data_IF_054886437021
#
_entry.id   IF_054886437021
#
_cell.length_a   1.000
_cell.length_b   1.000
_cell.length_c   1.000
_cell.angle_alpha   90.00
_cell.angle_beta   90.00
_cell.angle_gamma   90.00
#
_symmetry.space_group_name_H-M   'P 1'
#
loop_
_entity.id
_entity.type
_entity.pdbx_description
1 polymer ?
#
# COMPACT_ATOMS: atom_id res chain seq x y z
N UNK A 1 -13.69 -7.04 -3.94
CA UNK A 1 -12.55 -6.81 -2.77
C UNK A 1 -13.50 -5.49 -1.93
N UNK A 2 -13.50 -5.54 -0.58
CA UNK A 2 -14.16 -4.78 -0.09
C UNK A 2 -13.10 -3.35 -0.14
N UNK A 3 -13.82 -2.04 -0.74
CA UNK A 3 -13.34 -0.82 -1.22
C UNK A 3 -12.24 0.23 -0.17
N UNK A 4 -11.07 0.48 -0.45
CA UNK A 4 -10.24 0.98 0.41
C UNK A 4 -11.44 1.66 1.12
N UNK A 5 -11.08 2.35 2.36
CA UNK A 5 -12.00 3.27 3.27
C UNK A 5 -11.69 4.67 2.85
N UNK A 6 -12.21 5.64 2.57
CA UNK A 6 -12.40 6.94 2.98
C UNK A 6 -12.70 7.48 4.25
N UNK A 7 -11.92 8.49 4.65
CA UNK A 7 -10.42 8.71 4.48
C UNK A 7 -9.43 7.86 4.40
N UNK A 8 -8.42 7.85 3.81
CA UNK A 8 -7.49 6.66 3.75
C UNK A 8 -6.84 6.64 5.23
N UNK A 9 -6.68 5.36 5.21
CA UNK A 9 -6.37 4.97 6.67
C UNK A 9 -4.55 5.98 6.84
N UNK A 10 -3.91 6.40 7.91
CA UNK A 10 -3.15 6.95 8.16
C UNK A 10 -2.14 5.85 9.05
N UNK A 11 -2.34 4.95 9.22
CA UNK A 11 -1.39 3.70 9.64
C UNK A 11 -2.16 2.33 9.12
N UNK A 12 -1.60 1.51 8.95
CA UNK A 12 -2.07 0.14 9.01
C UNK A 12 -1.59 -0.75 10.38
N UNK A 13 -2.29 -1.76 10.99
CA UNK A 13 -1.34 -2.09 12.19
C UNK A 13 -1.91 -3.78 11.84
N UNK A 14 -0.74 -4.25 11.63
CA UNK A 14 -0.68 -6.05 11.15
C UNK A 14 0.19 -6.93 12.15
N UNK A 15 0.27 -7.94 12.58
CA UNK A 15 0.58 -8.97 13.42
C UNK A 15 1.85 -9.69 12.35
N UNK A 16 1.84 -9.23 11.32
CA UNK A 16 3.14 -9.95 10.25
C UNK A 16 2.58 -9.24 8.78
N UNK A 17 3.99 -9.02 8.05
CA UNK A 17 4.06 -8.29 6.47
C UNK A 17 3.60 -9.64 5.88
N UNK A 18 2.00 -9.00 5.26
CA UNK A 18 1.74 -10.23 4.25
C UNK A 18 1.44 -9.32 2.94
N UNK A 19 1.26 -10.37 1.79
CA UNK A 19 0.90 -9.96 0.59
C UNK A 19 -0.38 -10.16 0.25
N UNK A 20 -1.42 -9.45 1.09
CA UNK A 20 -2.67 -9.20 0.67
C UNK A 20 -3.12 -7.74 0.01
N UNK A 21 -4.23 -7.78 -0.77
CA UNK A 21 -4.53 -6.63 -1.27
C UNK A 21 -4.46 -5.42 -0.21
N UNK A 22 -4.77 -5.82 0.97
CA UNK A 22 -4.87 -4.19 1.71
C UNK A 22 -3.67 -3.68 2.28
N UNK A 23 -2.30 -4.67 2.73
CA UNK A 23 -1.52 -4.79 2.74
C UNK A 23 -0.64 -4.02 1.77
N UNK A 24 -0.23 -4.59 0.78
CA UNK A 24 -0.04 -3.77 -0.76
C UNK A 24 -0.55 -2.60 -1.41
N UNK A 25 -1.52 -2.00 -1.32
CA UNK A 25 -2.46 -1.28 -1.40
C UNK A 25 -1.59 -0.02 -0.24
N UNK A 26 -1.67 -0.06 1.03
CA UNK A 26 -1.30 0.59 1.84
C UNK A 26 0.41 0.79 1.37
N UNK A 27 1.12 0.34 1.05
CA UNK A 27 2.78 -0.11 1.01
C UNK A 27 2.89 1.26 -0.31
N UNK A 28 1.95 1.00 -1.06
CA UNK A 28 1.65 1.58 -2.90
C UNK A 28 1.59 3.27 -2.33
N UNK A 29 0.55 3.42 -1.46
CA UNK A 29 0.04 4.48 -0.86
C UNK A 29 0.86 4.98 0.28
N UNK A 30 2.11 4.57 0.30
CA UNK A 30 2.65 5.26 1.12
C UNK A 30 2.26 5.15 2.90
N UNK A 31 0.97 4.34 3.13
CA UNK A 31 0.44 3.85 4.36
C UNK A 31 1.83 3.20 5.67
N UNK A 32 2.09 4.08 6.76
CA UNK A 32 2.96 3.65 7.49
C UNK A 32 2.84 2.03 8.09
N UNK A 33 3.14 0.88 8.04
CA UNK A 33 3.35 0.16 8.64
C UNK A 33 3.13 -0.25 10.24
N UNK A 34 2.66 -0.61 11.16
CA UNK A 34 2.86 -0.66 12.34
C UNK A 34 2.91 -2.24 12.99
N UNK A 35 3.47 -2.58 14.09
CA UNK A 35 3.21 -4.04 15.14
C UNK A 35 2.01 -3.76 15.37
N UNK A 36 1.53 -4.54 15.88
CA UNK A 36 0.77 -4.48 17.11
C UNK A 36 1.04 -3.98 18.39
N UNK A 37 2.08 -4.42 18.78
CA UNK A 37 2.63 -3.38 20.21
C UNK A 37 2.36 -1.86 19.97
N UNK A 38 2.06 -1.52 18.82
CA UNK A 38 1.82 0.14 18.77
C UNK A 38 0.89 0.19 19.59
N UNK A 39 -0.27 -0.50 19.44
CA UNK A 39 -1.56 0.24 19.98
C UNK A 39 -1.51 0.13 21.40
N UNK A 40 -0.62 -0.45 21.92
CA UNK A 40 -0.84 -1.14 23.44
C UNK A 40 0.27 0.14 23.95
N UNK A 41 0.87 0.84 23.21
CA UNK A 41 1.30 1.70 24.05
C UNK A 41 1.00 3.36 23.81
N UNK A 42 0.20 3.57 24.68
CA UNK A 42 -0.66 4.69 24.69
C UNK A 42 0.03 6.29 25.12
N UNK A 43 1.40 6.16 25.31
CA UNK A 43 1.93 7.39 25.87
C UNK A 43 3.48 7.04 25.47
N UNK A 44 4.12 8.28 25.21
CA UNK A 44 5.61 8.46 25.15
C UNK A 44 6.59 7.47 24.12
N UNK A 45 6.39 6.91 23.51
CA UNK A 45 6.84 5.87 22.87
C UNK A 45 7.05 6.62 21.17
N UNK A 46 8.19 6.85 20.22
CA UNK A 46 8.20 7.41 18.47
C UNK A 46 7.72 6.40 17.92
N UNK A 47 7.16 6.78 17.17
CA UNK A 47 5.94 6.64 16.36
C UNK A 47 7.10 5.05 15.31
N UNK A 48 8.17 5.81 15.55
CA UNK A 48 9.07 4.79 14.57
C UNK A 48 9.61 3.62 15.00
N UNK A 49 9.53 3.81 16.59
CA UNK A 49 10.07 2.16 17.38
C UNK A 49 9.52 1.30 16.80
N UNK A 50 8.03 1.11 16.55
CA UNK A 50 7.08 -0.04 16.06
C UNK A 50 6.89 -0.29 15.01
N UNK A 51 7.86 0.31 13.66
CA UNK A 51 7.34 0.29 12.57
C UNK A 51 7.63 -0.97 12.22
N UNK A 52 6.96 -1.76 11.10
CA UNK A 52 8.03 -2.22 10.31
C UNK A 52 9.43 -1.79 9.09
N UNK A 53 10.41 -2.79 9.84
CA UNK A 53 11.82 -2.08 9.32
C UNK A 53 12.33 -3.32 8.18
N UNK A 54 11.12 -4.09 7.40
CA UNK A 54 11.49 -4.97 6.10
C UNK A 54 11.95 -3.86 4.77
N UNK A 55 12.81 -4.33 4.15
CA UNK A 55 12.74 -3.60 2.99
C UNK A 55 11.41 -2.94 2.08
N UNK A 56 10.52 -4.16 2.37
CA UNK A 56 9.42 -3.54 1.58
C UNK A 56 8.40 -2.54 2.64
N UNK A 57 8.73 -2.31 4.05
CA UNK A 57 8.18 -1.64 4.32
C UNK A 57 9.16 -0.20 5.09
N UNK A 58 10.60 -0.28 4.24
CA UNK A 58 10.72 0.46 3.76
C UNK A 58 10.89 1.50 2.65
N UNK A 59 10.41 0.68 1.68
CA UNK A 59 9.96 1.37 0.34
C UNK A 59 8.99 2.44 0.96
N UNK A 60 7.99 2.01 1.26
CA UNK A 60 6.83 2.61 1.66
C UNK A 60 7.18 3.95 2.59
N UNK A 61 8.52 4.29 3.34
CA UNK A 61 8.53 5.27 4.08
C UNK A 61 9.27 6.24 2.80
N UNK A 62 10.26 5.47 2.19
CA UNK A 62 10.54 6.15 0.76
C UNK A 62 9.46 6.74 0.36
N UNK A 63 8.80 6.67 -0.18
CA UNK A 63 7.44 7.09 -1.37
C UNK A 63 7.21 8.32 0.01
N UNK A 64 6.73 8.00 0.74
CA UNK A 64 6.19 9.00 2.00
C UNK A 64 7.42 10.21 2.18
N UNK A 65 8.69 9.87 2.22
CA UNK A 65 9.82 10.80 2.35
C UNK A 65 9.68 11.85 1.29
N UNK A 66 9.15 11.35 -0.30
CA UNK A 66 8.99 12.58 -1.42
C UNK A 66 8.20 13.16 -1.43
N UNK A 67 6.91 12.89 -0.85
CA UNK A 67 5.51 13.33 -0.77
C UNK A 67 4.67 12.48 -1.40
N UNK A 68 4.72 11.74 -1.86
CA UNK A 68 4.03 10.97 -3.33
C UNK A 68 3.85 9.20 -2.62
N UNK A 69 3.64 8.71 -3.76
CA UNK A 69 3.26 6.98 -3.81
C UNK A 69 3.74 6.14 -4.82
N UNK A 70 3.83 5.27 -4.36
CA UNK A 70 5.28 4.19 -5.43
C UNK A 70 5.14 4.07 -7.17
N UNK A 71 3.61 4.65 -7.27
CA UNK A 71 3.71 5.07 -9.27
C UNK A 71 2.85 6.11 -9.42
N UNK A 72 2.65 7.26 -8.83
CA UNK A 72 2.73 8.53 -8.98
C UNK A 72 3.47 8.95 -10.59
N UNK A 73 2.30 9.51 -11.17
CA UNK A 73 2.95 9.89 -12.58
C UNK A 73 2.70 8.98 -13.80
N UNK A 74 2.50 7.42 -13.33
CA UNK A 74 2.67 6.25 -14.09
C UNK A 74 1.27 5.95 -14.34
N UNK A 75 0.86 6.03 -15.63
CA UNK A 75 0.00 5.46 -16.86
C UNK A 75 -0.08 4.16 -16.77
N UNK A 76 -0.43 2.72 -16.24
CA UNK A 76 -0.47 1.73 -16.00
C UNK A 76 -1.67 0.82 -16.77
N UNK A 77 -1.45 -0.67 -17.32
CA UNK A 77 -2.78 -1.07 -18.42
C UNK A 77 -2.51 -2.61 -17.62
N UNK A 78 -2.97 -2.81 -17.00
CA UNK A 78 -3.30 -4.64 -16.62
C UNK A 78 -3.43 -4.93 -18.18
N UNK A 79 -2.38 -6.31 -18.48
CA UNK A 79 -2.88 -7.02 -19.53
C UNK A 79 -2.78 -8.56 -19.53
N UNK A 80 -3.27 -9.35 -19.58
CA UNK A 80 -3.17 -10.54 -19.35
C UNK A 80 -4.49 -11.47 -19.23
N UNK A 81 -4.95 -12.75 -19.32
CA UNK A 81 -5.78 -13.72 -18.76
C UNK A 81 -5.54 -14.21 -17.48
N UNK A 82 -6.19 -15.22 -16.78
CA UNK A 82 -6.26 -15.47 -15.30
C UNK A 82 -4.77 -15.02 -14.82
N UNK A 83 -5.56 -14.06 -13.65
CA UNK A 83 -4.07 -13.03 -12.81
C UNK A 83 -4.69 -14.15 -11.26
N UNK A 84 -3.46 -13.85 -10.66
CA UNK A 84 -3.55 -14.45 -9.41
C UNK A 84 -2.80 -13.36 -8.61
N UNK A 85 -2.91 -12.37 -7.74
CA UNK A 85 -4.59 -12.03 -7.59
C UNK A 85 -5.18 -11.46 -8.70
N UNK A 86 -6.50 -11.26 -9.06
CA UNK A 86 -7.65 -11.01 -9.91
C UNK A 86 -7.04 -9.46 -10.28
N UNK A 87 -7.31 -9.45 -11.45
CA UNK A 87 -6.94 -8.17 -12.42
C UNK A 87 -7.94 -7.10 -11.33
N UNK A 88 -8.59 -6.98 -10.91
CA UNK A 88 -9.34 -5.55 -10.04
C UNK A 88 -8.56 -5.74 -8.71
N UNK A 89 -7.94 -6.74 -8.22
CA UNK A 89 -6.94 -6.27 -6.90
C UNK A 89 -6.03 -5.46 -7.66
N UNK A 90 -5.42 -6.03 -8.62
CA UNK A 90 -4.04 -5.72 -9.35
C UNK A 90 -4.01 -3.89 -9.54
N UNK A 91 -5.39 -3.48 -9.97
CA UNK A 91 -5.72 -2.57 -10.52
C UNK A 91 -5.87 -1.64 -8.88
N UNK A 92 -6.43 -2.16 -7.82
CA UNK A 92 -6.66 -1.77 -6.54
C UNK A 92 -5.39 -1.27 -6.20
N UNK A 93 -4.20 -1.71 -6.00
CA UNK A 93 -2.90 -1.81 -5.86
C UNK A 93 -2.19 -0.68 -6.19
N UNK A 94 -2.64 -0.44 -8.52
CA UNK A 94 -2.45 0.84 -8.91
C UNK A 94 -2.42 1.47 -8.13
N UNK A 95 -3.60 1.65 -8.40
CA UNK A 95 -4.77 2.94 -8.14
C UNK A 95 -4.15 3.67 -6.85
N UNK A 96 -4.25 2.76 -5.24
CA UNK A 96 -3.54 2.76 -4.64
C UNK A 96 -1.98 3.75 -4.35
N UNK A 97 -1.34 3.08 -5.30
CA UNK A 97 0.13 3.53 -5.61
C UNK A 97 0.06 5.27 -6.49
N UNK A 98 -1.34 5.58 -6.58
CA UNK A 98 -1.26 7.03 -7.37
C UNK A 98 -1.05 6.71 -8.87
N UNK A 99 -1.40 5.18 -9.81
CA UNK A 99 -1.08 5.41 -11.13
C UNK A 99 -2.78 5.86 -11.52
N UNK A 100 -2.18 6.32 -13.01
CA UNK A 100 -3.53 5.97 -13.83
C UNK A 100 -3.52 5.22 -14.37
N UNK A 101 -4.60 4.43 -14.02
CA UNK A 101 -5.09 2.36 -14.55
C UNK A 101 -5.98 3.08 -15.59
N UNK A 102 -5.73 2.85 -16.89
CA UNK A 102 -6.36 2.47 -18.25
C UNK A 102 -6.33 1.52 -18.77
N UNK A 103 -7.63 1.54 -19.33
CA UNK A 103 -8.06 0.37 -20.42
C UNK A 103 -6.39 -0.17 -21.24
N UNK A 104 -6.29 -1.12 -21.53
CA UNK A 104 -5.19 -2.07 -22.39
C UNK A 104 -5.67 -1.57 -23.86
N UNK A 105 -5.11 -0.91 -24.80
CA UNK A 105 -4.83 -1.00 -26.11
C UNK A 105 -5.21 -2.27 -26.72
N UNK A 106 -6.07 -2.54 -27.59
CA UNK A 106 -6.35 -3.32 -28.42
C UNK A 106 -5.46 -3.01 -28.94
N UNK A 107 -4.41 -3.84 -29.48
CA UNK A 107 -3.74 -4.66 -30.44
C UNK A 107 -4.16 -5.11 -31.71
#
# INVERSE_FOLDING_TARGET
>A
GKKWPSPPPTHLVLPRLLRVEKVVCALAAGVPLMKPTWLHQRTSSSVDTHAWTDGLAEASAHWRARGGCAFEGLRAAVVGGSLTPPRSTIEAILRAGGAQVVAPRAA
#
